data_IF_498605202624
#
_entry.id   IF_498605202624
#
_cell.length_a   1.000
_cell.length_b   1.000
_cell.length_c   1.000
_cell.angle_alpha   90.00
_cell.angle_beta   90.00
_cell.angle_gamma   90.00
#
_symmetry.space_group_name_H-M   'P 1'
#
loop_
_entity.id
_entity.type
_entity.pdbx_description
1 polymer ?
#
# COMPACT_ATOMS: atom_id res chain seq x y z
N UNK A 1 11.65 20.06 17.46
CA UNK A 1 12.33 18.24 17.05
C UNK A 1 11.45 17.50 17.98
N UNK A 2 11.47 17.25 18.69
CA UNK A 2 10.48 16.81 19.64
C UNK A 2 8.77 15.96 19.76
N UNK A 3 8.14 17.45 19.02
CA UNK A 3 7.05 17.37 18.80
C UNK A 3 6.05 15.81 18.08
N UNK A 4 6.60 15.52 17.04
CA UNK A 4 6.12 14.69 16.29
C UNK A 4 7.02 12.88 16.09
N UNK A 5 8.35 12.76 17.04
CA UNK A 5 9.21 11.87 16.47
C UNK A 5 8.07 10.61 17.87
N UNK A 6 8.74 9.47 16.85
CA UNK A 6 7.83 8.48 17.14
C UNK A 6 6.46 8.39 17.89
N UNK A 7 5.82 9.58 17.64
CA UNK A 7 4.49 9.33 17.58
C UNK A 7 2.94 8.81 17.03
N UNK A 8 3.41 8.09 15.82
CA UNK A 8 2.57 7.89 14.84
C UNK A 8 2.59 6.61 14.31
N UNK A 9 1.91 5.54 14.55
CA UNK A 9 1.54 4.55 14.16
C UNK A 9 2.34 4.40 12.20
N UNK A 10 3.39 4.09 11.69
CA UNK A 10 3.69 3.87 9.97
C UNK A 10 3.40 2.50 9.44
N UNK A 11 2.59 2.72 8.23
CA UNK A 11 2.52 1.52 7.17
C UNK A 11 3.59 2.34 6.50
N UNK A 12 4.81 1.93 5.98
CA UNK A 12 5.86 1.31 4.90
C UNK A 12 5.54 0.28 4.03
N UNK A 13 5.20 1.07 2.39
CA UNK A 13 5.22 0.24 1.81
C UNK A 13 6.37 0.73 0.14
N UNK A 14 7.30 -0.32 0.36
CA UNK A 14 7.89 -0.37 -0.77
C UNK A 14 8.13 -1.24 -1.77
N UNK A 15 7.41 -0.91 -2.98
CA UNK A 15 6.97 -1.54 -4.35
C UNK A 15 8.12 -2.11 -5.01
N UNK A 16 9.51 -1.71 -5.23
CA UNK A 16 10.94 -1.75 -5.78
C UNK A 16 11.22 -3.51 -6.17
N UNK A 17 10.61 -4.29 -5.41
CA UNK A 17 10.96 -6.13 -5.87
C UNK A 17 9.44 -6.48 -6.34
N UNK A 18 8.08 -5.67 -6.49
CA UNK A 18 6.99 -6.22 -6.78
C UNK A 18 6.95 -6.76 -8.35
N UNK A 19 8.05 -6.38 -9.09
CA UNK A 19 8.32 -7.36 -10.20
C UNK A 19 9.96 -7.56 -10.34
N UNK A 20 9.85 -8.83 -10.61
CA UNK A 20 11.14 -9.70 -11.18
C UNK A 20 11.89 -8.84 -12.02
N UNK A 21 12.86 -8.44 -12.50
CA UNK A 21 14.06 -8.27 -13.51
C UNK A 21 13.84 -9.40 -14.64
N UNK A 22 13.67 -10.21 -14.09
CA UNK A 22 14.15 -11.44 -14.72
C UNK A 22 12.97 -12.36 -15.68
N UNK A 23 11.72 -12.03 -15.41
CA UNK A 23 10.58 -12.25 -15.96
C UNK A 23 9.87 -12.02 -17.06
N UNK A 24 10.76 -12.41 -18.24
CA UNK A 24 10.29 -12.46 -19.50
C UNK A 24 9.24 -12.33 -20.02
N UNK A 25 8.09 -12.81 -18.85
CA UNK A 25 7.01 -13.40 -18.97
C UNK A 25 5.71 -12.96 -18.09
N UNK A 26 5.90 -11.69 -17.80
CA UNK A 26 5.13 -11.23 -16.69
C UNK A 26 3.84 -11.62 -16.73
N UNK A 27 2.79 -12.21 -15.52
CA UNK A 27 0.97 -12.22 -15.92
C UNK A 27 0.70 -11.01 -14.72
N UNK A 28 -0.43 -10.99 -15.18
CA UNK A 28 -0.99 -10.50 -13.67
C UNK A 28 -1.24 -11.13 -12.16
N UNK A 29 -1.37 -12.47 -12.72
CA UNK A 29 -1.54 -13.57 -11.83
C UNK A 29 0.29 -13.63 -10.79
N UNK A 30 0.80 -13.41 -11.68
CA UNK A 30 2.60 -13.04 -11.28
C UNK A 30 2.65 -12.34 -10.21
N UNK A 31 2.01 -11.24 -10.68
CA UNK A 31 1.85 -9.73 -9.73
C UNK A 31 1.39 -9.92 -8.67
N UNK A 32 -0.18 -10.37 -8.59
CA UNK A 32 -0.95 -10.74 -7.87
C UNK A 32 -0.35 -11.62 -6.43
N UNK A 33 0.42 -12.35 -7.12
CA UNK A 33 0.89 -13.56 -5.84
C UNK A 33 1.99 -12.97 -5.68
N UNK A 34 3.05 -11.88 -5.99
CA UNK A 34 4.18 -11.40 -5.02
C UNK A 34 3.30 -10.16 -4.19
N UNK A 35 2.37 -9.68 -4.93
CA UNK A 35 1.38 -8.47 -4.04
C UNK A 35 1.12 -9.00 -2.80
N UNK A 36 0.28 -10.46 -3.14
CA UNK A 36 0.16 -11.30 -1.46
C UNK A 36 1.39 -11.32 -0.71
N UNK A 37 2.56 -11.00 -0.89
CA UNK A 37 3.75 -11.56 -0.25
C UNK A 37 4.17 -10.56 0.44
N UNK A 38 4.23 -9.32 -0.29
CA UNK A 38 4.60 -8.01 0.02
C UNK A 38 3.38 -7.25 1.16
N UNK A 39 2.31 -7.74 0.95
CA UNK A 39 1.47 -7.79 1.88
C UNK A 39 1.29 -8.08 2.83
N UNK A 40 1.33 -9.72 3.06
CA UNK A 40 1.77 -10.15 3.96
C UNK A 40 3.41 -9.87 5.09
N UNK A 41 4.26 -8.83 4.44
CA UNK A 41 5.20 -8.68 5.08
C UNK A 41 4.66 -7.05 6.20
N UNK A 42 4.39 -6.48 5.47
CA UNK A 42 3.84 -5.30 5.88
C UNK A 42 2.72 -5.72 7.43
N UNK A 43 1.48 -6.62 7.03
CA UNK A 43 1.09 -7.29 7.89
C UNK A 43 2.40 -7.99 9.27
N UNK A 44 3.22 -8.47 9.21
CA UNK A 44 4.32 -9.48 9.88
C UNK A 44 4.90 -8.04 10.48
N UNK A 45 5.45 -7.01 10.55
CA UNK A 45 5.67 -5.90 10.96
C UNK A 45 4.64 -4.98 11.94
N UNK A 46 3.38 -5.51 11.46
CA UNK A 46 2.52 -5.53 12.64
C UNK A 46 1.67 -6.36 13.39
N UNK A 47 2.39 -7.47 13.62
CA UNK A 47 2.06 -8.69 14.26
C UNK A 47 1.55 -8.62 15.66
N UNK A 48 2.15 -7.49 16.39
CA UNK A 48 1.71 -7.10 17.65
C UNK A 48 0.76 -6.68 17.80
N UNK A 49 -0.06 -6.17 16.71
CA UNK A 49 -1.95 -5.81 16.29
C UNK A 49 -3.00 -7.82 16.88
N UNK A 50 -1.93 -8.75 16.75
CA UNK A 50 -2.98 -9.62 16.61
C UNK A 50 -3.84 -9.63 18.06
N UNK A 51 -2.74 -9.50 19.17
CA UNK A 51 -3.04 -9.77 20.45
C UNK A 51 -4.62 -9.25 20.94
N UNK A 52 -4.72 -7.81 20.47
CA UNK A 52 -5.43 -6.26 20.57
C UNK A 52 -6.71 -6.70 19.40
N UNK A 53 -6.40 -7.85 18.24
CA UNK A 53 -7.81 -7.17 17.25
C UNK A 53 -9.01 -7.97 17.85
N UNK A 54 -10.30 -8.06 17.92
CA UNK A 54 -11.58 -9.09 18.08
C UNK A 54 -11.18 -10.44 17.03
N UNK A 55 -12.23 -11.00 17.52
CA UNK A 55 -11.67 -12.60 16.65
C UNK A 55 -11.88 -12.94 15.78
N UNK A 56 -12.98 -12.10 15.13
CA UNK A 56 -12.94 -11.90 13.48
C UNK A 56 -11.94 -11.34 12.55
N UNK A 57 -11.40 -9.90 13.40
CA UNK A 57 -10.54 -9.48 12.71
C UNK A 57 -8.64 -10.20 12.42
N UNK A 58 -8.91 -11.62 13.84
CA UNK A 58 -7.83 -12.00 13.94
C UNK A 58 -7.42 -13.24 12.74
N UNK A 59 -8.77 -13.15 12.57
CA UNK A 59 -8.83 -14.91 11.17
C UNK A 59 -8.20 -14.12 9.76
N UNK A 60 -9.34 -12.96 9.56
CA UNK A 60 -8.48 -11.86 8.14
C UNK A 60 -7.17 -11.93 8.16
N UNK A 61 -6.69 -11.48 9.59
CA UNK A 61 -5.19 -10.48 9.87
C UNK A 61 -4.16 -11.84 9.46
N UNK A 62 -4.77 -13.07 9.81
CA UNK A 62 -3.95 -14.28 9.93
C UNK A 62 -3.80 -14.69 8.29
N UNK A 63 -4.72 -14.64 7.62
CA UNK A 63 -5.26 -15.69 6.29
C UNK A 63 -3.89 -14.48 5.63
N UNK A 64 -3.79 -13.11 5.56
CA UNK A 64 -3.11 -12.05 4.81
C UNK A 64 -1.47 -12.05 5.38
N UNK A 65 -1.60 -12.21 6.20
CA UNK A 65 0.03 -12.42 7.54
C UNK A 65 0.58 -13.77 6.83
N UNK A 66 -0.65 -14.91 6.06
CA UNK A 66 0.36 -16.14 5.61
C UNK A 66 0.24 -16.31 3.97
N UNK A 67 0.17 -14.85 3.78
CA UNK A 67 -0.16 -14.95 2.43
C UNK A 67 -0.94 -15.79 1.82
N UNK A 68 -1.98 -16.15 1.93
CA UNK A 68 -3.30 -17.09 1.85
C UNK A 68 -3.47 -16.63 0.08
N UNK A 69 -3.04 -17.86 -0.56
CA UNK A 69 -3.44 -17.94 -2.30
C UNK A 69 -5.26 -17.72 -2.49
N UNK A 70 -5.80 -18.23 -1.40
CA UNK A 70 -7.71 -18.21 -1.47
C UNK A 70 -7.87 -17.17 -1.13
N UNK A 71 -7.34 -16.04 -0.06
CA UNK A 71 -7.85 -14.91 -0.14
C UNK A 71 -8.36 -13.79 -1.45
N UNK A 72 -9.73 -13.11 -1.37
CA UNK A 72 -10.04 -12.61 -2.92
C UNK A 72 -8.84 -11.38 -2.81
N UNK A 73 -8.84 -11.50 -4.26
CA UNK A 73 -8.25 -10.23 -5.03
C UNK A 73 -8.93 -8.53 -4.56
N UNK A 74 -10.17 -8.74 -4.71
CA UNK A 74 -10.31 -7.65 -4.25
C UNK A 74 -10.95 -7.18 -2.65
N UNK A 75 -10.79 -8.31 -2.13
CA UNK A 75 -10.56 -7.79 -0.42
C UNK A 75 -9.11 -7.94 -0.36
N UNK A 76 -8.16 -8.70 -1.11
CA UNK A 76 -6.57 -7.97 -0.95
C UNK A 76 -6.38 -6.51 -1.08
N UNK A 77 -7.48 -6.39 -2.14
CA UNK A 77 -7.48 -4.32 -2.45
C UNK A 77 -7.45 -3.84 -1.26
N UNK A 78 -8.31 -3.98 -0.28
CA UNK A 78 -8.67 -3.25 1.22
C UNK A 78 -7.54 -3.67 2.25
N UNK A 79 -6.94 -4.45 2.06
CA UNK A 79 -6.32 -4.84 3.44
C UNK A 79 -4.96 -4.10 4.00
N UNK A 80 -4.98 -2.37 3.18
CA UNK A 80 -3.91 -1.76 3.86
C UNK A 80 -4.94 -0.54 4.61
N UNK A 81 -6.12 -0.53 4.22
CA UNK A 81 -6.95 0.54 4.61
C UNK A 81 -7.52 -0.43 6.06
N UNK A 82 -7.64 -1.64 6.31
CA UNK A 82 -8.21 -2.55 7.19
C UNK A 82 -6.73 -2.43 8.33
N UNK A 83 -5.86 -2.51 7.88
CA UNK A 83 -4.39 -2.30 8.75
C UNK A 83 -4.29 -1.35 9.42
N UNK A 84 -4.55 0.32 8.91
CA UNK A 84 -4.83 1.35 9.50
C UNK A 84 -5.51 1.54 10.36
N UNK A 85 -7.03 0.76 10.21
CA UNK A 85 -8.34 0.64 10.86
C UNK A 85 -7.53 0.09 12.30
N UNK A 86 -6.88 -0.95 12.27
CA UNK A 86 -6.23 -1.74 13.47
C UNK A 86 -5.15 -0.98 13.86
N UNK A 87 -4.26 -0.20 13.43
CA UNK A 87 -3.60 1.06 13.95
C UNK A 87 -4.24 1.84 14.91
N UNK A 88 -5.39 2.02 14.32
CA UNK A 88 -6.03 3.60 14.73
C UNK A 88 -6.47 3.23 16.10
N UNK A 89 -7.03 1.73 16.01
CA UNK A 89 -7.73 1.36 17.26
C UNK A 89 -6.82 1.03 18.41
N UNK A 90 -5.65 0.05 18.11
CA UNK A 90 -4.77 -0.35 19.25
C UNK A 90 -3.77 1.35 19.74
N UNK A 91 -3.73 2.04 18.92
CA UNK A 91 -2.54 2.97 19.06
C UNK A 91 -3.47 4.31 19.70
N UNK A 92 -4.81 4.81 19.52
CA UNK A 92 -5.65 5.65 19.44
C UNK A 92 -5.33 7.00 18.67
N UNK A 93 -4.46 6.85 17.70
CA UNK A 93 -3.51 7.72 16.76
C UNK A 93 -4.06 7.46 15.40
N UNK A 94 -3.96 8.34 14.53
CA UNK A 94 -3.93 7.94 13.06
C UNK A 94 -2.49 7.08 12.84
N UNK A 95 -2.42 6.86 11.60
CA UNK A 95 -0.95 6.40 11.03
C UNK A 95 -0.40 7.33 10.18
N UNK A 96 0.78 7.63 9.62
CA UNK A 96 1.34 7.91 8.51
C UNK A 96 1.72 7.05 7.44
N UNK A 97 1.21 6.98 6.05
CA UNK A 97 1.62 6.02 5.25
C UNK A 97 2.63 6.71 4.53
N UNK A 98 3.78 5.80 4.37
CA UNK A 98 4.98 5.84 3.46
C UNK A 98 4.86 5.06 2.51
N UNK A 99 4.68 5.60 1.09
CA UNK A 99 5.17 5.00 -0.17
C UNK A 99 6.39 4.87 -1.25
N UNK A 100 7.43 3.97 -0.90
CA UNK A 100 8.42 4.47 -1.77
C UNK A 100 8.37 3.29 -3.25
N UNK A 101 8.90 4.03 -4.20
CA UNK A 101 8.13 3.37 -5.54
C UNK A 101 7.46 3.38 -5.99
N UNK A 102 6.13 4.23 -5.62
CA UNK A 102 4.88 4.15 -6.12
C UNK A 102 4.03 3.65 -7.75
N UNK A 103 5.19 4.33 -8.14
CA UNK A 103 5.00 4.08 -9.44
C UNK A 103 5.40 2.88 -10.68
N UNK A 104 6.17 2.27 -10.07
CA UNK A 104 6.87 0.66 -10.65
C UNK A 104 5.82 -0.53 -11.15
N UNK A 105 4.93 -0.19 -9.89
CA UNK A 105 4.25 -1.61 -10.17
C UNK A 105 3.18 -1.49 -12.13
N UNK A 106 3.03 0.27 -12.05
CA UNK A 106 2.41 0.23 -13.48
C UNK A 106 3.17 0.33 -14.63
N UNK A 107 4.45 1.25 -14.19
CA UNK A 107 5.55 1.04 -15.67
C UNK A 107 5.26 -0.50 -15.89
N UNK A 108 5.71 -1.49 -14.57
CA UNK A 108 5.96 -2.81 -15.16
C UNK A 108 4.78 -3.39 -16.41
N UNK A 109 3.53 -3.25 -15.65
CA UNK A 109 2.07 -3.66 -16.08
C UNK A 109 2.08 -3.14 -17.48
N UNK A 110 2.65 -2.25 -17.66
CA UNK A 110 2.35 -1.69 -18.87
C UNK A 110 3.76 -2.06 -20.15
N UNK A 111 4.38 -2.47 -19.36
CA UNK A 111 5.48 -2.77 -20.30
C UNK A 111 5.34 -4.55 -20.79
N UNK A 112 4.63 -4.91 -19.93
CA UNK A 112 4.23 -6.76 -20.03
C UNK A 112 2.91 -6.63 -20.65
N UNK A 113 2.31 -5.62 -20.44
CA UNK A 113 0.70 -5.69 -21.26
C UNK A 113 -0.30 -6.14 -20.64
N UNK A 114 -0.48 -5.94 -19.40
CA UNK A 114 -1.23 -6.15 -18.16
C UNK A 114 -1.65 -4.64 -17.67
N UNK A 115 -1.83 -3.78 -18.28
CA UNK A 115 -1.84 -2.46 -16.99
C UNK A 115 -3.27 -2.29 -16.93
N UNK A 116 -3.83 -2.24 -17.32
CA UNK A 116 -5.57 -1.96 -17.31
C UNK A 116 -6.04 -2.04 -16.06
N UNK A 117 -5.95 -3.96 -15.61
CA UNK A 117 -6.16 -4.81 -14.34
C UNK A 117 -4.78 -4.21 -13.47
N UNK A 118 -3.90 -4.20 -13.45
CA UNK A 118 -2.78 -3.35 -12.18
C UNK A 118 -3.55 -1.99 -11.96
N UNK A 119 -3.24 -1.25 -12.93
CA UNK A 119 -3.79 -0.13 -13.42
C UNK A 119 -5.14 0.73 -11.84
N UNK A 120 -6.19 -0.86 -12.29
CA UNK A 120 -7.76 -0.67 -11.81
C UNK A 120 -7.13 -1.12 -10.21
N UNK A 121 -6.78 -2.33 -10.11
CA UNK A 121 -5.91 -2.36 -8.66
C UNK A 121 -5.17 -1.65 -7.66
N UNK A 122 -3.86 -1.16 -8.42
CA UNK A 122 -3.80 -0.28 -7.40
C UNK A 122 -4.56 0.92 -7.26
N UNK A 123 -5.30 1.72 -8.27
CA UNK A 123 -6.28 2.99 -8.28
C UNK A 123 -6.94 2.56 -6.75
N UNK A 124 -7.26 1.43 -6.67
CA UNK A 124 -8.59 1.09 -5.92
C UNK A 124 -7.96 0.92 -4.45
N UNK A 125 -6.69 0.22 -4.30
CA UNK A 125 -5.90 0.25 -2.56
C UNK A 125 -5.92 1.60 -2.52
N UNK A 126 -4.97 2.13 -3.63
CA UNK A 126 -4.20 3.56 -2.84
C UNK A 126 -5.39 4.66 -2.62
N UNK A 127 -6.84 4.50 -3.27
CA UNK A 127 -7.74 5.04 -3.40
C UNK A 127 -8.74 5.01 -2.00
N UNK A 128 -8.62 3.39 -1.64
CA UNK A 128 -9.37 3.46 -0.17
C UNK A 128 -8.31 3.57 1.12
N UNK A 129 -7.01 3.68 0.84
CA UNK A 129 -5.66 4.03 1.43
C UNK A 129 -6.13 4.89 2.20
N UNK A 130 -5.68 6.18 0.94
CA UNK A 130 -5.28 7.65 0.92
C UNK A 130 -6.81 8.37 0.80
N UNK A 131 -7.66 8.36 -0.02
CA UNK A 131 -8.44 8.99 -0.25
C UNK A 131 -9.83 9.16 0.63
N UNK A 132 -10.35 8.25 1.06
CA UNK A 132 -11.21 7.80 1.66
C UNK A 132 -11.09 6.92 3.43
N UNK A 133 -9.96 7.40 4.04
CA UNK A 133 -9.55 7.12 4.84
C UNK A 133 -9.19 7.98 6.06
N UNK A 134 -9.45 9.57 5.98
CA UNK A 134 -8.82 10.47 6.72
C UNK A 134 -9.07 10.33 8.60
N UNK A 135 -10.21 9.13 8.46
CA UNK A 135 -10.42 8.96 10.16
C UNK A 135 -9.24 7.95 10.62
N UNK A 136 -8.16 7.43 9.79
CA UNK A 136 -7.46 6.79 9.61
C UNK A 136 -5.72 7.19 9.47
N UNK A 137 -5.97 7.83 8.46
CA UNK A 137 -4.62 8.58 7.84
C UNK A 137 -4.27 9.72 8.52
N UNK A 138 -3.47 10.23 8.80
CA UNK A 138 -2.94 11.50 9.09
C UNK A 138 -2.07 12.62 8.03
N UNK A 139 -1.15 11.63 7.37
CA UNK A 139 -0.50 12.06 6.32
C UNK A 139 -0.01 10.90 5.53
N UNK A 140 0.08 10.84 4.05
CA UNK A 140 1.08 10.14 3.47
C UNK A 140 2.45 11.30 2.31
N UNK A 141 2.77 10.17 2.12
CA UNK A 141 4.37 10.62 1.55
C UNK A 141 4.59 9.45 0.29
N UNK A 142 4.51 10.27 -0.65
CA UNK A 142 4.81 8.79 -1.90
C UNK A 142 5.89 9.86 -2.71
N UNK A 143 7.03 8.51 -2.89
CA UNK A 143 8.03 8.93 -3.93
C UNK A 143 8.28 7.68 -4.92
N UNK A 144 8.24 8.37 -6.18
CA UNK A 144 8.43 7.71 -7.34
C UNK A 144 9.55 7.90 -8.43
N UNK A 145 9.45 7.83 -9.21
CA UNK A 145 10.19 8.40 -10.66
C UNK A 145 9.47 9.29 -11.02
N UNK A 146 8.10 8.73 -12.17
CA UNK A 146 7.02 9.64 -12.48
C UNK A 146 6.41 10.76 -11.53
N UNK A 147 5.96 11.19 -12.34
CA UNK A 147 5.33 12.48 -11.74
C UNK A 147 3.55 12.07 -11.19
N UNK A 148 3.04 11.89 -9.87
CA UNK A 148 1.92 11.79 -9.85
C UNK A 148 0.67 12.43 -10.48
N UNK A 149 1.00 13.18 -11.24
CA UNK A 149 -0.06 14.14 -12.28
C UNK A 149 0.10 13.09 -13.53
N UNK A 150 0.96 12.51 -13.99
CA UNK A 150 0.95 11.85 -14.66
C UNK A 150 0.83 10.35 -15.10
N UNK A 151 0.50 10.04 -13.77
CA UNK A 151 0.55 8.26 -13.48
C UNK A 151 -0.59 8.15 -13.38
N UNK A 152 -1.83 9.22 -13.51
CA UNK A 152 -3.93 8.54 -13.94
C UNK A 152 -4.12 8.01 -12.83
N UNK A 153 -3.51 6.75 -12.30
CA UNK A 153 -4.00 6.38 -11.41
C UNK A 153 -4.38 6.97 -9.73
N UNK A 154 -3.57 8.11 -9.37
CA UNK A 154 -3.65 8.47 -8.38
C UNK A 154 -4.26 9.97 -8.45
N UNK A 155 -4.88 10.13 -10.08
CA UNK A 155 -5.66 11.38 -10.23
C UNK A 155 -6.61 11.83 -9.23
N UNK A 156 -7.21 10.76 -8.29
CA UNK A 156 -8.37 10.80 -7.70
C UNK A 156 -7.80 11.67 -5.90
N UNK A 157 -6.38 11.70 -5.44
CA UNK A 157 -6.02 12.29 -4.27
C UNK A 157 -6.17 13.53 -3.95
N UNK A 158 -7.10 13.86 -3.27
CA UNK A 158 -7.65 15.13 -2.81
C UNK A 158 -6.63 15.78 -1.53
N UNK A 159 -6.11 16.69 -1.85
CA UNK A 159 -4.93 17.16 -0.86
C UNK A 159 -3.10 17.10 -1.12
N UNK A 160 -3.17 16.55 -3.06
CA UNK A 160 -1.81 16.20 -3.44
C UNK A 160 -1.13 17.76 -3.25
N UNK A 161 0.36 18.01 -2.83
CA UNK A 161 1.53 18.55 -2.63
C UNK A 161 2.79 17.49 -3.45
N UNK A 162 3.08 18.37 -4.74
CA UNK A 162 4.49 17.85 -5.36
C UNK A 162 5.46 18.07 -5.48
N UNK A 163 6.30 17.44 -4.91
CA UNK A 163 8.36 18.49 -4.55
C UNK A 163 9.03 17.42 -5.38
N UNK A 164 9.25 18.36 -6.27
CA UNK A 164 10.59 17.48 -7.70
C UNK A 164 11.66 17.50 -6.64
N UNK A 165 12.52 16.47 -6.53
CA UNK A 165 13.72 16.09 -5.68
C UNK A 165 14.80 17.13 -6.16
N UNK A 166 14.79 17.20 -7.55
CA UNK A 166 16.29 17.14 -8.34
C UNK A 166 16.01 19.21 -8.01
N UNK A 167 14.77 19.62 -8.08
CA UNK A 167 15.31 21.33 -7.89
C UNK A 167 15.75 21.37 -6.52
N UNK A 168 17.28 22.32 -6.10
CA UNK A 168 17.77 22.23 -5.31
C UNK A 168 17.60 24.01 -4.73
N UNK A 169 16.79 23.69 -3.85
CA UNK A 169 16.51 24.80 -2.86
C UNK A 169 17.53 26.32 -2.51
#
# INVERSE_FOLDING_TARGET
>A
MQKHFAQYPIIYITLKYITNKDLSTGTWDKMIEKLRMFVAEIYDEHRYLISSLYPEDQEIFQRILKGDPTYPESQLKFSLEELSKHLRRHYKKKCIVLVDEYDFPIESAYNKGYYEVANDFFKGMFSSLLKSNDENVAKAMLVGVLQIAKSGFLSGLNNLMVYPLHQES
#
